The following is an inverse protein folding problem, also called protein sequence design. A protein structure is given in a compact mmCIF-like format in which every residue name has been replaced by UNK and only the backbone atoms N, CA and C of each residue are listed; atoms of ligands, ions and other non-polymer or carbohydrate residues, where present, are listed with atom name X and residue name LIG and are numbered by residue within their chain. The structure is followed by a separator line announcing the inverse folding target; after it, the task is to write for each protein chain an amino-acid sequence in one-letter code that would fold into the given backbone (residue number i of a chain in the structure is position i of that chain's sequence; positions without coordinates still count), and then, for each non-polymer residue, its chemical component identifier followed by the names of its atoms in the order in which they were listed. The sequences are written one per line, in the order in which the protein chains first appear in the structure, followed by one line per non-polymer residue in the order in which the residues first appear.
data_IF_286539312760
#
_entry.id   IF_286539312760
#
_cell.length_a   1.000
_cell.length_b   1.000
_cell.length_c   1.000
_cell.angle_alpha   90.00
_cell.angle_beta   90.00
_cell.angle_gamma   90.00
#
_symmetry.space_group_name_H-M   'P 1'
#
loop_
_entity.id
_entity.type
_entity.pdbx_description
1 polymer ?
#
# COMPACT_ATOMS: atom_id res chain seq x y z
N UNK A 1 -23.38 -43.96 -33.59
CA UNK A 1 -23.35 -42.54 -33.87
C UNK A 1 -22.48 -41.79 -32.62
N UNK A 2 -21.65 -41.18 -33.19
CA UNK A 2 -20.62 -40.30 -32.59
C UNK A 2 -20.53 -38.97 -32.65
N UNK A 3 -21.16 -38.37 -30.83
CA UNK A 3 -21.43 -37.68 -30.66
C UNK A 3 -20.50 -36.24 -31.32
N UNK A 4 -20.60 -35.16 -32.19
CA UNK A 4 -20.32 -34.09 -32.69
C UNK A 4 -19.12 -33.26 -31.79
N UNK A 5 -19.70 -33.22 -30.25
CA UNK A 5 -18.90 -32.42 -29.68
C UNK A 5 -17.38 -32.18 -29.34
N UNK A 6 -16.74 -33.32 -29.70
CA UNK A 6 -15.47 -33.18 -29.98
C UNK A 6 -14.25 -31.85 -30.66
N UNK A 7 -15.21 -31.68 -31.72
CA UNK A 7 -14.43 -31.02 -32.43
C UNK A 7 -14.54 -29.45 -32.23
N UNK A 8 -15.20 -28.99 -31.07
CA UNK A 8 -14.75 -27.65 -30.76
C UNK A 8 -13.89 -27.12 -29.13
N UNK A 9 -13.48 -28.58 -29.32
CA UNK A 9 -12.06 -27.91 -27.93
C UNK A 9 -10.88 -27.84 -28.32
N UNK A 10 -10.55 -28.58 -29.93
CA UNK A 10 -9.35 -28.15 -30.51
C UNK A 10 -8.90 -27.32 -31.17
N UNK A 11 -9.85 -26.33 -31.46
CA UNK A 11 -9.73 -24.49 -31.67
C UNK A 11 -9.29 -23.00 -30.63
N UNK A 12 -9.77 -23.91 -29.16
CA UNK A 12 -9.29 -23.07 -28.05
C UNK A 12 -7.62 -23.04 -28.01
N UNK A 13 -7.00 -24.01 -28.27
CA UNK A 13 -5.69 -24.03 -28.07
C UNK A 13 -4.65 -23.73 -29.15
N UNK A 14 -5.40 -23.08 -30.42
CA UNK A 14 -4.49 -22.69 -30.92
C UNK A 14 -4.40 -21.51 -31.17
N UNK A 15 -4.90 -19.99 -30.02
CA UNK A 15 -3.84 -19.39 -29.50
C UNK A 15 -2.71 -19.35 -28.62
N UNK A 16 -1.98 -20.50 -28.29
CA UNK A 16 -0.25 -20.49 -28.21
C UNK A 16 0.54 -20.75 -29.47
N UNK A 17 0.63 -19.30 -30.12
CA UNK A 17 1.64 -19.08 -31.51
C UNK A 17 1.83 -17.55 -31.66
N UNK A 18 1.07 -16.20 -30.92
CA UNK A 18 2.06 -15.07 -31.09
C UNK A 18 2.27 -14.71 -29.54
N UNK A 19 3.69 -14.97 -29.22
CA UNK A 19 4.45 -14.61 -28.18
C UNK A 19 4.04 -12.77 -28.28
N UNK A 20 3.26 -12.32 -29.04
CA UNK A 20 3.58 -11.09 -29.07
C UNK A 20 2.37 -10.49 -28.73
N UNK A 21 1.34 -11.44 -28.79
CA UNK A 21 -0.23 -11.05 -27.43
C UNK A 21 -0.46 -11.31 -26.81
N UNK A 22 -0.23 -12.12 -25.74
CA UNK A 22 0.33 -12.61 -24.37
C UNK A 22 1.50 -11.30 -23.98
N UNK A 23 2.47 -10.88 -24.24
CA UNK A 23 3.42 -9.90 -24.10
C UNK A 23 2.63 -8.80 -24.04
N UNK A 24 1.75 -8.47 -24.96
CA UNK A 24 0.85 -7.15 -24.95
C UNK A 24 -0.56 -6.92 -24.10
N UNK A 25 -1.01 -8.27 -23.21
CA UNK A 25 -1.78 -8.45 -22.92
C UNK A 25 -1.33 -8.45 -21.23
N UNK A 26 -0.09 -9.14 -21.04
CA UNK A 26 1.42 -9.09 -20.21
C UNK A 26 1.51 -6.95 -19.68
N UNK A 27 1.35 -6.63 -20.90
CA UNK A 27 2.06 -4.99 -20.82
C UNK A 27 0.67 -4.56 -20.08
N UNK A 28 -0.59 -4.55 -20.83
CA UNK A 28 -1.87 -3.79 -20.40
C UNK A 28 -1.68 -4.20 -19.04
N UNK A 29 -2.33 -5.89 -18.96
CA UNK A 29 -2.99 -5.95 -17.34
C UNK A 29 -1.82 -5.43 -16.09
N UNK A 30 -0.10 -5.09 -16.51
CA UNK A 30 0.35 -4.94 -15.46
C UNK A 30 0.45 -3.31 -15.56
N UNK A 31 -0.19 -2.70 -16.79
CA UNK A 31 0.07 -0.93 -16.53
C UNK A 31 -1.40 -0.49 -15.44
N UNK A 32 -2.40 -1.66 -16.24
CA UNK A 32 -4.05 -1.28 -15.11
C UNK A 32 -3.30 -1.77 -13.99
N UNK A 33 -2.92 -2.74 -13.28
CA UNK A 33 -2.49 -3.41 -12.31
C UNK A 33 -1.85 -1.91 -11.46
N UNK A 34 -1.17 -1.49 -11.93
CA UNK A 34 -0.23 -0.09 -11.66
C UNK A 34 -0.93 1.19 -10.96
N UNK A 35 -1.74 1.28 -12.23
CA UNK A 35 -2.56 2.91 -12.20
C UNK A 35 -3.50 2.45 -10.91
N UNK A 36 -3.97 0.83 -10.47
CA UNK A 36 -4.74 0.75 -9.43
C UNK A 36 -4.21 0.71 -8.05
N UNK A 37 -3.00 0.43 -8.15
CA UNK A 37 -1.90 0.32 -6.77
C UNK A 37 -1.52 1.91 -6.29
N UNK A 38 -1.27 3.01 -7.45
CA UNK A 38 -0.58 4.06 -7.53
C UNK A 38 -1.74 5.24 -6.37
N UNK A 39 -2.81 4.96 -6.66
CA UNK A 39 -3.92 5.97 -5.66
C UNK A 39 -3.41 5.44 -4.34
N UNK A 40 -4.13 4.27 -3.79
CA UNK A 40 -3.80 3.28 -2.27
C UNK A 40 -2.43 4.09 -1.73
N UNK A 41 -1.23 3.82 -2.79
CA UNK A 41 0.04 4.61 -2.30
C UNK A 41 0.15 5.94 -2.06
N UNK A 42 -0.35 6.71 -2.49
CA UNK A 42 -0.53 8.17 -2.68
C UNK A 42 -1.47 8.35 -0.81
N UNK A 43 -2.42 7.63 -0.61
CA UNK A 43 -3.13 7.93 0.74
C UNK A 43 -2.51 7.44 1.51
N UNK A 44 -1.77 6.31 1.57
CA UNK A 44 -1.08 5.88 2.78
C UNK A 44 0.22 6.59 3.10
N UNK A 45 0.97 7.00 1.90
CA UNK A 45 2.22 8.37 1.96
C UNK A 45 1.32 9.77 2.69
N UNK A 46 0.39 10.25 2.50
CA UNK A 46 -0.24 11.26 2.60
C UNK A 46 -0.76 10.95 4.02
N UNK A 47 -1.19 10.02 4.55
CA UNK A 47 -1.61 9.58 6.10
C UNK A 47 -0.32 9.51 7.25
N UNK A 48 0.71 8.79 6.62
CA UNK A 48 1.75 8.65 7.04
C UNK A 48 2.38 10.11 7.30
N UNK A 49 2.43 11.12 6.64
CA UNK A 49 3.05 12.76 6.41
C UNK A 49 2.41 13.24 7.80
N UNK A 50 1.03 12.61 7.36
CA UNK A 50 -0.04 13.37 8.91
C UNK A 50 0.37 12.76 10.22
N UNK A 51 0.43 11.68 10.33
CA UNK A 51 0.93 11.15 11.42
C UNK A 51 2.11 11.47 12.11
N UNK A 52 3.27 11.54 11.14
CA UNK A 52 4.62 11.98 11.64
C UNK A 52 4.45 13.83 11.95
N UNK A 53 3.65 14.35 11.24
CA UNK A 53 3.45 16.05 11.80
C UNK A 53 2.74 16.03 13.26
N UNK A 54 1.55 14.82 13.41
CA UNK A 54 0.89 14.75 14.83
C UNK A 54 1.84 14.51 15.64
N UNK A 55 2.66 13.35 15.61
CA UNK A 55 3.76 12.79 16.51
C UNK A 55 4.86 14.28 16.71
N UNK A 56 5.29 14.76 15.80
CA UNK A 56 6.26 15.83 16.28
C UNK A 56 5.35 16.97 16.87
N UNK A 57 4.11 17.19 16.54
CA UNK A 57 3.13 18.10 17.75
C UNK A 57 3.12 17.15 18.98
N UNK A 58 2.53 16.21 19.18
CA UNK A 58 2.49 15.28 20.67
C UNK A 58 3.50 15.25 21.11
N UNK A 59 4.35 15.46 20.65
CA UNK A 59 6.47 15.00 21.27
C UNK A 59 6.64 16.98 21.76
N UNK A 60 6.36 18.12 21.37
CA UNK A 60 7.00 18.75 21.63
C UNK A 60 5.18 19.25 22.84
N UNK A 61 3.94 19.33 22.82
CA UNK A 61 3.10 19.23 23.86
C UNK A 61 3.16 18.31 24.94
N UNK A 62 4.42 16.99 25.20
CA UNK A 62 4.64 16.09 26.00
C UNK A 62 6.00 16.89 26.83
N UNK A 63 6.74 17.21 26.09
CA UNK A 63 8.31 18.02 26.41
C UNK A 63 7.73 19.42 27.43
N UNK A 64 6.27 20.05 27.29
CA UNK A 64 5.90 21.19 27.75
C UNK A 64 5.31 21.37 29.01
N UNK A 65 4.84 20.02 28.91
CA UNK A 65 3.84 19.24 29.60
C UNK A 65 4.86 18.21 31.60
N UNK A 66 5.91 18.01 30.42
CA UNK A 66 7.15 17.56 31.85
C UNK A 66 7.82 18.87 31.88
N UNK A 67 8.04 19.96 31.77
CA UNK A 67 8.36 21.46 32.36
C UNK A 67 7.48 21.84 32.99
N UNK A 68 5.75 21.81 32.85
CA UNK A 68 5.08 21.95 33.69
C UNK A 68 4.81 21.18 35.35
N UNK A 69 5.51 19.89 35.48
CA UNK A 69 5.56 19.21 36.50
C UNK A 69 4.20 18.36 37.20
N UNK A 70 3.17 19.03 35.58
CA UNK A 70 1.77 18.26 36.37
C UNK A 70 2.21 16.81 35.60
N UNK A 71 1.80 15.93 36.76
CA UNK A 71 1.66 14.14 36.04
C UNK A 71 0.02 13.99 35.52
N UNK A 72 -0.55 14.69 35.63
CA UNK A 72 -2.14 13.98 34.84
C UNK A 72 -1.57 14.30 33.26
N UNK A 73 -1.39 16.00 33.51
CA UNK A 73 -1.13 16.67 31.99
C UNK A 73 0.13 15.66 31.01
N UNK A 74 1.13 15.65 31.74
CA UNK A 74 2.21 14.31 31.44
C UNK A 74 2.02 13.04 31.01
N UNK A 75 1.53 12.24 31.98
CA UNK A 75 0.50 11.05 31.29
C UNK A 75 -0.50 11.37 29.74
N UNK A 76 -1.02 12.01 30.01
CA UNK A 76 -2.45 12.14 28.82
C UNK A 76 -1.08 12.58 27.39
N UNK A 77 -0.60 13.59 27.92
CA UNK A 77 0.64 13.77 26.46
C UNK A 77 1.23 12.65 26.17
N UNK A 78 2.00 11.32 27.28
CA UNK A 78 2.56 10.77 27.06
C UNK A 78 1.58 9.41 26.28
N UNK A 79 0.34 9.25 25.73
CA UNK A 79 -0.31 8.46 25.71
C UNK A 79 -0.18 8.75 24.05
N UNK A 80 -1.12 10.19 24.10
CA UNK A 80 -1.39 10.71 22.69
C UNK A 80 0.27 10.83 21.82
N UNK A 81 1.43 10.94 22.69
CA UNK A 81 2.53 10.99 21.39
C UNK A 81 2.76 9.63 21.36
N UNK A 82 2.42 8.56 22.26
CA UNK A 82 2.91 7.06 21.61
C UNK A 82 1.72 6.72 20.91
N UNK A 83 0.58 7.39 20.57
CA UNK A 83 -0.70 6.90 19.49
C UNK A 83 -0.22 7.20 18.35
N UNK A 84 0.52 8.57 18.21
CA UNK A 84 1.29 8.84 17.01
C UNK A 84 2.63 8.07 16.58
N UNK A 85 3.16 7.96 17.45
CA UNK A 85 4.17 7.21 17.00
C UNK A 85 3.98 5.78 16.14
N UNK A 86 2.74 4.78 17.10
CA UNK A 86 2.70 3.81 16.53
C UNK A 86 1.73 4.06 15.50
N UNK A 87 1.00 5.13 14.97
CA UNK A 87 0.45 5.50 13.62
C UNK A 87 1.40 5.49 12.64
N UNK A 88 2.74 6.22 13.26
CA UNK A 88 3.68 6.50 11.96
C UNK A 88 4.39 5.11 12.12
N UNK A 89 4.76 4.38 12.56
CA UNK A 89 5.23 3.14 12.33
C UNK A 89 4.67 1.91 11.57
N UNK A 90 3.09 1.85 11.84
CA UNK A 90 2.28 1.22 11.08
C UNK A 90 2.25 1.70 9.67
N UNK A 91 2.22 3.06 9.40
CA UNK A 91 1.88 3.93 7.84
C UNK A 91 3.40 3.00 7.09
N UNK A 92 4.80 3.29 7.94
CA UNK A 92 6.05 2.63 7.08
C UNK A 92 5.61 1.73 6.91
N UNK A 93 5.59 0.41 7.65
CA UNK A 93 5.46 -1.12 7.23
C UNK A 93 4.57 -1.02 5.83
N UNK A 94 3.13 -0.48 5.97
CA UNK A 94 2.25 -0.20 4.99
C UNK A 94 3.12 -0.16 3.48
N UNK A 95 4.02 1.28 3.19
CA UNK A 95 4.82 2.30 2.54
C UNK A 95 5.63 0.99 2.13
N UNK A 96 6.15 0.65 2.85
CA UNK A 96 7.10 -0.63 2.75
C UNK A 96 6.57 -1.66 1.73
N UNK A 97 5.91 -2.13 2.45
CA UNK A 97 4.84 -3.75 1.69
C UNK A 97 4.73 -3.07 0.41
N UNK A 98 4.03 -1.92 -0.30
CA UNK A 98 3.56 -0.98 -1.32
C UNK A 98 4.83 -1.11 -1.68
N UNK A 99 5.90 -0.51 -1.42
CA UNK A 99 7.24 -0.24 -2.46
C UNK A 99 7.57 -1.89 -2.77
N UNK A 100 7.72 -2.51 -1.92
CA UNK A 100 8.35 -4.00 -2.43
C UNK A 100 7.41 -4.52 -3.48
N UNK A 101 5.82 -4.36 -3.61
CA UNK A 101 4.78 -4.41 -4.77
C UNK A 101 5.24 -4.20 -6.11
N UNK A 102 5.60 -2.60 -5.47
CA UNK A 102 5.83 -1.65 -7.18
C UNK A 102 6.60 -2.02 -7.68
N UNK A 103 7.73 -2.42 -6.90
CA UNK A 103 9.57 -2.80 -7.43
C UNK A 103 8.94 -4.61 -8.53
N UNK A 104 8.14 -5.09 -7.38
CA UNK A 104 8.04 -6.48 -8.16
C UNK A 104 7.29 -6.20 -9.34
N UNK A 105 6.09 -5.41 -9.67
CA UNK A 105 4.92 -5.31 -10.59
C UNK A 105 4.70 -3.92 -11.35
N UNK A 106 5.54 -3.08 -11.14
CA UNK A 106 5.68 -1.72 -11.42
C UNK A 106 6.86 -1.25 -12.33
N UNK A 107 7.78 -1.70 -11.90
CA UNK A 107 9.18 -0.82 -12.08
C UNK A 107 9.94 -1.91 -13.32
#
# INVERSE_FOLDING_TARGET
MINKTFLVIGAAVTLVSSPVVGVELDKKARAEFCKEQAAPIGQELRAFAAARRNFRKAQRDFNLAVKSKDEKLTASAYKEKNRWRDAQETGLKRIDRFAARWTAFCK
#
